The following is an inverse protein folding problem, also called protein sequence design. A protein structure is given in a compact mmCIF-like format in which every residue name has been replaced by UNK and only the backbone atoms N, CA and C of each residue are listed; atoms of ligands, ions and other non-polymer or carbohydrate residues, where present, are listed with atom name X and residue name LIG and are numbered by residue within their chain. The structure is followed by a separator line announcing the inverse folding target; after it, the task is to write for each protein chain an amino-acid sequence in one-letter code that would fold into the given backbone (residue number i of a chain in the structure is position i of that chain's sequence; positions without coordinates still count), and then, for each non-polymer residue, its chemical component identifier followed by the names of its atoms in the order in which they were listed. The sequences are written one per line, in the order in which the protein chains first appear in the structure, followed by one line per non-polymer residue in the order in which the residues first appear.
data_IF_078135090672
#
_entry.id   IF_078135090672
#
_cell.length_a   1.000
_cell.length_b   1.000
_cell.length_c   1.000
_cell.angle_alpha   90.00
_cell.angle_beta   90.00
_cell.angle_gamma   90.00
#
_symmetry.space_group_name_H-M   'P 1'
#
loop_
_entity.id
_entity.type
_entity.pdbx_description
1 polymer ?
#
# COMPACT_ATOMS: atom_id res chain seq x y z
N UNK A 1 -14.30 15.32 25.76
CA UNK A 1 -14.77 15.92 25.01
C UNK A 1 -14.12 15.58 23.54
N UNK A 2 -13.11 15.09 23.19
CA UNK A 2 -12.67 14.25 21.96
C UNK A 2 -13.10 12.86 21.72
N UNK A 3 -13.50 12.47 22.99
CA UNK A 3 -13.43 10.85 22.69
C UNK A 3 -14.70 10.01 22.17
N UNK A 4 -15.60 11.03 22.40
CA UNK A 4 -16.87 10.81 22.00
C UNK A 4 -17.67 11.37 21.02
N UNK A 5 -16.80 11.30 19.61
CA UNK A 5 -17.76 11.18 18.09
C UNK A 5 -16.98 10.03 17.01
N UNK A 6 -16.81 9.30 17.51
CA UNK A 6 -16.71 8.14 16.39
C UNK A 6 -16.34 6.94 16.84
N UNK A 7 -17.53 5.97 16.56
CA UNK A 7 -17.21 4.34 17.14
C UNK A 7 -16.95 3.11 15.96
N UNK A 8 -16.43 3.88 14.86
CA UNK A 8 -15.89 2.98 13.76
C UNK A 8 -14.27 3.44 13.28
N UNK A 9 -13.35 2.69 14.07
CA UNK A 9 -11.73 3.10 13.68
C UNK A 9 -11.41 1.80 13.27
N UNK A 10 -11.02 1.91 11.66
CA UNK A 10 -10.08 0.45 11.42
C UNK A 10 -8.56 0.99 11.30
N UNK A 11 -8.51 2.35 11.15
CA UNK A 11 -7.59 2.77 10.69
C UNK A 11 -6.55 4.03 11.55
N UNK A 12 -5.65 4.23 11.53
CA UNK A 12 -4.96 5.73 11.80
C UNK A 12 -5.75 7.18 11.43
N UNK A 13 -6.67 7.39 11.59
CA UNK A 13 -7.35 8.89 11.03
C UNK A 13 -7.23 9.89 11.49
N UNK A 14 -6.95 10.79 10.43
CA UNK A 14 -6.44 12.25 10.57
C UNK A 14 -7.82 12.62 10.63
N UNK A 15 -8.08 13.52 11.15
CA UNK A 15 -9.07 14.32 10.88
C UNK A 15 -8.61 15.72 11.51
N UNK A 16 -9.36 16.99 10.56
CA UNK A 16 -9.23 18.47 10.44
C UNK A 16 -9.03 19.07 12.14
N UNK A 17 -8.14 19.41 12.67
CA UNK A 17 -8.44 20.41 13.61
C UNK A 17 -9.38 21.45 13.95
N UNK A 18 -10.96 21.47 14.35
CA UNK A 18 -11.39 22.61 14.48
C UNK A 18 -11.08 23.00 16.03
N UNK A 19 -10.71 24.42 15.66
CA UNK A 19 -10.63 25.63 17.14
C UNK A 19 -12.31 25.56 17.76
N UNK A 20 -12.40 25.14 18.85
CA UNK A 20 -13.80 25.57 19.87
C UNK A 20 -13.11 26.59 20.85
N UNK A 21 -13.92 27.55 21.89
CA UNK A 21 -13.97 28.17 22.59
C UNK A 21 -13.33 27.26 23.85
N UNK A 22 -14.02 26.24 24.38
CA UNK A 22 -13.89 24.93 24.91
C UNK A 22 -12.19 24.56 25.01
N UNK A 23 -11.69 24.16 23.57
CA UNK A 23 -10.75 23.82 22.96
C UNK A 23 -9.45 24.95 23.36
N UNK A 24 -9.55 26.05 22.90
CA UNK A 24 -8.48 27.71 22.94
C UNK A 24 -8.43 27.46 24.34
N UNK A 25 -9.59 27.31 25.21
CA UNK A 25 -9.43 27.85 26.87
C UNK A 25 -8.44 26.50 27.05
N UNK A 26 -9.02 24.90 27.09
CA UNK A 26 -7.91 24.17 27.50
C UNK A 26 -6.18 24.11 27.02
N UNK A 27 -6.02 24.38 25.29
CA UNK A 27 -4.66 24.35 25.30
C UNK A 27 -3.95 25.54 25.89
N UNK A 28 -4.51 26.82 26.23
CA UNK A 28 -4.31 27.70 26.72
C UNK A 28 -3.83 27.69 28.32
N UNK A 29 -4.62 27.16 28.97
CA UNK A 29 -4.41 25.99 30.33
C UNK A 29 -3.26 25.35 30.50
N UNK A 30 -3.30 24.26 29.42
CA UNK A 30 -1.82 23.43 28.91
C UNK A 30 -0.51 24.41 28.92
N UNK A 31 -0.96 25.36 28.06
CA UNK A 31 0.51 26.19 27.69
C UNK A 31 1.10 26.87 29.14
N UNK A 32 0.04 27.24 29.96
CA UNK A 32 0.54 28.15 30.99
C UNK A 32 1.18 26.89 32.07
N UNK A 33 0.22 25.42 31.96
CA UNK A 33 0.97 24.77 32.60
C UNK A 33 2.40 23.75 32.13
N UNK A 34 2.75 23.80 30.83
CA UNK A 34 3.82 23.90 30.32
C UNK A 34 5.10 24.95 31.06
N UNK A 35 4.67 26.25 30.99
CA UNK A 35 5.18 27.39 31.10
C UNK A 35 5.92 27.55 32.82
N UNK A 36 4.84 27.47 33.50
CA UNK A 36 5.35 27.19 34.98
C UNK A 36 6.59 25.67 35.06
N UNK A 37 6.26 24.77 34.99
CA UNK A 37 7.01 23.47 34.81
C UNK A 37 8.23 23.87 34.38
N UNK A 38 8.23 24.97 32.97
CA UNK A 38 9.55 25.03 32.60
C UNK A 38 10.29 26.19 33.93
N UNK A 39 10.01 26.87 34.73
CA UNK A 39 10.19 27.99 35.41
C UNK A 39 10.81 27.16 36.54
N UNK A 40 9.72 26.35 36.71
CA UNK A 40 9.91 25.70 38.32
C UNK A 40 11.53 24.55 38.28
N UNK A 41 11.57 24.36 37.14
CA UNK A 41 12.59 22.56 37.02
C UNK A 41 13.79 23.21 36.17
N UNK A 42 13.90 24.38 35.86
CA UNK A 42 15.15 25.57 35.29
C UNK A 42 16.24 25.21 36.24
N UNK A 43 16.25 24.85 37.14
CA UNK A 43 17.71 24.82 37.52
C UNK A 43 18.14 22.95 38.22
N UNK A 44 16.49 22.17 38.44
CA UNK A 44 16.74 21.09 39.13
C UNK A 44 17.17 20.23 37.74
N UNK A 45 16.25 20.64 36.38
CA UNK A 45 15.86 19.32 35.43
C UNK A 45 17.06 19.46 34.77
N UNK A 46 17.74 18.46 33.64
CA UNK A 46 17.83 18.22 32.54
C UNK A 46 17.86 18.89 31.75
N UNK A 47 18.84 19.56 31.07
CA UNK A 47 18.22 20.47 29.56
C UNK A 47 17.58 20.09 28.70
N UNK A 48 17.70 18.75 28.69
CA UNK A 48 16.69 18.38 27.39
C UNK A 48 15.42 18.27 27.76
N UNK A 49 15.22 17.68 29.00
CA UNK A 49 13.47 18.34 29.60
C UNK A 49 12.96 19.33 29.61
N UNK A 50 13.65 20.67 29.86
CA UNK A 50 13.41 22.00 29.63
C UNK A 50 13.16 22.41 28.31
N UNK A 51 14.10 22.13 27.42
CA UNK A 51 13.88 22.12 25.97
C UNK A 51 13.05 21.47 25.28
N UNK A 52 12.40 20.15 26.18
CA UNK A 52 10.99 19.42 25.75
C UNK A 52 10.19 19.84 26.09
N UNK A 53 9.82 20.78 27.16
CA UNK A 53 8.91 21.14 27.28
C UNK A 53 8.55 22.51 26.79
N UNK A 54 9.81 23.52 26.45
CA UNK A 54 9.38 24.38 25.34
C UNK A 54 9.09 24.27 24.11
N UNK A 55 9.05 23.29 23.45
CA UNK A 55 9.05 22.73 22.51
C UNK A 55 7.39 22.24 22.69
N UNK A 56 6.76 21.66 23.29
CA UNK A 56 5.35 21.53 23.82
C UNK A 56 4.91 22.98 23.90
N UNK A 57 5.27 23.76 24.43
CA UNK A 57 4.47 25.01 24.84
C UNK A 57 4.71 25.27 23.49
N UNK A 58 5.40 25.77 22.66
CA UNK A 58 5.41 26.31 20.93
C UNK A 58 4.47 25.20 20.89
N UNK A 59 4.21 23.97 20.79
CA UNK A 59 3.43 23.31 19.24
C UNK A 59 2.10 23.41 20.16
N UNK A 60 1.64 23.60 21.53
CA UNK A 60 -0.14 23.89 21.98
C UNK A 60 -0.23 25.25 21.21
N UNK A 61 1.04 26.53 21.37
CA UNK A 61 0.74 27.59 20.50
C UNK A 61 0.05 27.46 19.31
N UNK A 62 0.52 26.82 18.24
CA UNK A 62 -0.01 26.26 16.90
C UNK A 62 -1.08 26.48 16.75
N UNK A 63 -1.90 25.75 18.14
CA UNK A 63 -2.70 25.46 17.63
C UNK A 63 -3.77 26.51 17.98
N UNK A 64 -3.60 26.88 18.85
CA UNK A 64 -5.10 27.91 19.97
C UNK A 64 -4.46 29.21 18.70
N UNK A 65 -3.26 29.61 18.38
CA UNK A 65 -2.98 30.45 17.29
C UNK A 65 -3.75 30.68 16.06
N UNK A 66 -3.93 29.30 15.66
CA UNK A 66 -4.48 28.64 14.08
C UNK A 66 -3.54 29.23 12.90
N UNK A 67 -1.65 29.14 13.54
CA UNK A 67 -0.78 29.23 12.91
C UNK A 67 -1.55 29.02 11.40
N UNK A 68 -1.17 29.84 10.07
CA UNK A 68 -1.29 29.99 9.18
C UNK A 68 -0.66 28.67 7.97
N UNK A 69 0.57 28.54 8.77
CA UNK A 69 1.41 27.98 8.18
C UNK A 69 1.79 26.42 8.41
N UNK A 70 1.01 26.33 8.90
CA UNK A 70 0.60 24.79 9.80
C UNK A 70 -0.90 24.12 9.03
N UNK A 71 -0.73 22.90 9.12
CA UNK A 71 -1.64 22.38 8.71
C UNK A 71 -2.00 21.86 9.90
N UNK A 72 -2.77 22.11 10.69
CA UNK A 72 -3.21 21.33 12.02
C UNK A 72 -4.67 20.53 11.86
N UNK A 73 -4.07 19.06 12.52
CA UNK A 73 -5.21 18.14 12.52
C UNK A 73 -5.02 17.10 14.06
N UNK A 74 -6.26 16.10 14.19
CA UNK A 74 -5.76 14.95 15.51
C UNK A 74 -5.69 14.24 14.46
N UNK A 75 -4.46 12.96 15.00
CA UNK A 75 -4.33 11.94 14.47
C UNK A 75 -4.68 11.26 15.27
N UNK A 76 -5.66 10.02 15.56
CA UNK A 76 -5.96 9.04 16.61
C UNK A 76 -5.06 7.78 16.47
N UNK A 77 -4.72 7.15 17.19
CA UNK A 77 -4.15 6.02 17.73
C UNK A 77 -5.01 5.01 17.68
N UNK A 78 -4.52 3.71 17.66
CA UNK A 78 -5.29 2.41 17.57
C UNK A 78 -6.08 2.21 18.79
N UNK A 79 -6.01 2.74 20.16
CA UNK A 79 -6.99 2.71 21.65
C UNK A 79 -7.40 4.23 21.25
N UNK A 80 -7.74 4.96 20.13
CA UNK A 80 -8.43 5.93 20.22
C UNK A 80 -8.19 7.34 20.47
N UNK A 81 -7.19 7.37 21.25
CA UNK A 81 -6.09 8.69 22.05
C UNK A 81 -5.98 9.42 20.93
N UNK A 82 -6.69 11.21 20.74
CA UNK A 82 -6.32 11.67 20.23
C UNK A 82 -4.38 12.52 20.25
N UNK A 83 -3.89 12.24 19.47
CA UNK A 83 -2.59 13.42 19.25
C UNK A 83 -3.21 15.14 18.41
N UNK A 84 -2.39 15.86 19.17
CA UNK A 84 -2.44 17.08 18.45
C UNK A 84 -1.12 16.86 16.79
N UNK A 85 -1.45 17.16 15.94
CA UNK A 85 -0.44 17.26 14.54
C UNK A 85 -0.17 18.31 14.20
N UNK A 86 0.67 18.81 13.63
CA UNK A 86 0.92 19.82 13.10
C UNK A 86 1.78 19.76 11.87
N UNK A 87 1.66 20.27 10.39
CA UNK A 87 2.70 19.71 9.93
C UNK A 87 2.49 21.08 9.10
N UNK A 88 3.84 21.48 8.26
CA UNK A 88 3.98 22.51 7.43
C UNK A 88 3.13 22.66 6.29
N UNK A 89 2.76 23.60 5.74
CA UNK A 89 2.11 23.91 4.55
C UNK A 89 3.35 23.50 3.32
N UNK A 90 4.67 24.14 3.98
CA UNK A 90 5.92 24.15 2.81
C UNK A 90 6.64 23.61 3.13
N UNK A 91 6.47 22.22 2.88
CA UNK A 91 8.04 21.07 3.30
C UNK A 91 8.39 21.18 2.49
N UNK A 92 8.80 21.90 1.59
CA UNK A 92 9.31 22.08 0.25
C UNK A 92 10.71 23.04 0.10
N UNK A 93 10.24 24.63 0.76
CA UNK A 93 10.39 25.47 1.61
C UNK A 93 11.35 24.90 3.25
N UNK A 94 11.06 24.59 3.99
CA UNK A 94 11.56 24.04 4.93
C UNK A 94 13.09 23.02 4.60
N UNK A 95 13.11 22.08 3.75
CA UNK A 95 13.96 21.23 3.56
C UNK A 95 14.83 22.01 3.22
N UNK A 96 14.59 22.57 2.21
CA UNK A 96 15.29 23.56 0.77
C UNK A 96 16.14 25.01 2.29
N UNK A 97 16.06 25.07 3.61
CA UNK A 97 16.13 26.00 4.36
C UNK A 97 17.29 24.91 4.98
N UNK A 98 16.93 23.99 5.82
CA UNK A 98 17.54 22.92 6.81
C UNK A 98 18.65 22.19 5.73
N UNK A 99 18.28 22.01 4.75
CA UNK A 99 19.42 21.16 4.20
C UNK A 99 20.16 21.57 3.06
N UNK A 100 19.23 21.94 2.07
CA UNK A 100 19.87 22.41 0.85
C UNK A 100 20.92 23.69 1.09
N UNK A 101 20.47 24.88 1.64
CA UNK A 101 21.25 25.90 2.00
C UNK A 101 22.50 26.10 2.54
N UNK A 102 23.09 24.76 3.34
CA UNK A 102 24.57 24.24 3.56
C UNK A 102 25.30 23.98 2.61
N UNK A 103 24.90 23.42 1.69
CA UNK A 103 25.70 23.51 0.46
C UNK A 103 26.85 22.17 0.64
N UNK A 104 25.93 21.29 0.91
CA UNK A 104 26.78 20.13 1.45
C UNK A 104 26.36 19.25 0.42
N UNK A 105 27.34 18.26 -0.28
CA UNK A 105 27.24 17.63 -1.11
C UNK A 105 25.87 16.47 -0.71
N UNK A 106 25.07 16.02 -1.38
CA UNK A 106 23.84 14.86 -1.42
C UNK A 106 23.86 14.03 -1.98
N UNK A 107 23.32 12.74 -1.86
CA UNK A 107 23.07 12.00 -2.56
C UNK A 107 21.68 11.48 -2.26
N UNK A 108 20.40 11.66 -3.10
CA UNK A 108 19.15 10.87 -3.05
C UNK A 108 19.59 9.25 -3.87
N UNK A 109 19.31 8.64 -3.40
CA UNK A 109 18.98 6.76 -4.04
C UNK A 109 17.61 6.39 -3.64
N UNK A 110 17.49 6.01 -4.31
CA UNK A 110 16.27 5.13 -4.35
C UNK A 110 15.26 4.35 -6.02
N UNK A 111 15.15 3.17 -5.90
CA UNK A 111 14.40 2.72 -7.02
C UNK A 111 13.57 3.43 -7.38
N UNK A 112 12.51 3.91 -6.82
CA UNK A 112 11.24 4.50 -6.98
C UNK A 112 11.22 5.76 -6.87
N UNK A 113 12.30 6.69 -6.94
CA UNK A 113 12.54 7.91 -7.25
C UNK A 113 11.76 9.12 -8.56
N UNK A 114 11.57 8.18 -9.54
CA UNK A 114 10.79 8.36 -10.27
C UNK A 114 9.27 8.31 -10.32
N UNK A 115 8.32 9.06 -10.62
CA UNK A 115 6.87 9.15 -11.21
C UNK A 115 7.05 8.94 -12.46
N UNK A 116 6.30 7.91 -13.58
CA UNK A 116 6.03 7.25 -14.47
C UNK A 116 7.96 7.92 -15.18
N UNK A 117 8.11 8.63 -15.79
CA UNK A 117 9.87 8.79 -16.42
C UNK A 117 9.98 9.93 -16.39
N UNK A 118 10.01 10.31 -15.34
CA UNK A 118 9.97 12.05 -14.58
C UNK A 118 10.60 11.93 -13.19
N UNK A 119 11.74 13.04 -12.75
CA UNK A 119 12.29 12.84 -11.65
C UNK A 119 11.53 14.04 -11.45
N UNK A 120 10.86 14.85 -11.71
CA UNK A 120 10.26 16.61 -11.89
C UNK A 120 8.99 16.25 -10.13
N UNK A 121 8.19 15.32 -10.06
CA UNK A 121 7.74 15.03 -8.66
C UNK A 121 8.33 15.73 -7.29
N UNK A 122 9.50 14.47 -7.53
CA UNK A 122 10.20 14.18 -6.40
C UNK A 122 11.30 15.69 -5.86
N UNK A 123 12.02 16.56 -7.17
CA UNK A 123 12.85 17.35 -7.02
C UNK A 123 11.81 18.27 -6.76
N UNK A 124 9.89 18.75 -7.07
CA UNK A 124 9.88 19.62 -6.46
C UNK A 124 9.16 19.35 -5.08
N UNK A 125 8.99 17.99 -4.41
CA UNK A 125 8.60 17.66 -3.27
C UNK A 125 9.73 17.55 -2.21
N UNK A 126 10.85 17.57 -2.57
CA UNK A 126 12.33 17.28 -1.79
C UNK A 126 12.65 19.03 -1.68
N UNK A 127 11.81 20.21 -2.29
CA UNK A 127 12.29 21.18 -2.43
C UNK A 127 13.54 21.73 -3.09
N UNK A 128 14.37 20.45 -4.33
CA UNK A 128 15.17 21.50 -4.99
C UNK A 128 15.03 21.99 -6.25
N UNK A 129 14.07 21.99 -6.65
CA UNK A 129 13.14 23.04 -7.71
C UNK A 129 14.35 24.08 -7.87
N UNK A 130 14.93 25.22 -6.76
CA UNK A 130 15.28 25.98 -7.21
C UNK A 130 16.84 25.80 -6.82
N UNK A 131 17.23 24.89 -6.27
CA UNK A 131 19.06 24.24 -6.28
C UNK A 131 19.46 24.38 -7.48
N UNK A 132 20.40 25.20 -7.18
CA UNK A 132 21.61 24.67 -8.96
C UNK A 132 22.31 24.00 -8.84
N UNK A 133 22.30 22.86 -10.21
CA UNK A 133 23.40 22.13 -9.73
C UNK A 133 22.89 20.72 -9.69
N UNK A 134 21.48 20.30 -9.43
CA UNK A 134 20.79 19.04 -9.47
C UNK A 134 20.71 18.40 -10.60
N UNK A 135 21.47 16.98 -10.62
CA UNK A 135 21.41 16.20 -11.34
C UNK A 135 20.71 14.94 -11.30
N UNK A 136 20.23 14.69 -11.95
CA UNK A 136 19.55 13.50 -11.85
C UNK A 136 20.41 11.77 -12.85
N UNK A 137 19.92 10.79 -12.06
CA UNK A 137 20.42 9.34 -13.24
C UNK A 137 20.16 8.51 -12.59
N UNK A 138 19.28 7.53 -13.65
CA UNK A 138 18.76 6.22 -13.84
C UNK A 138 19.81 5.14 -14.32
N UNK A 139 19.71 4.53 -13.39
CA UNK A 139 20.71 2.78 -13.88
C UNK A 139 18.94 2.49 -15.13
N UNK A 140 19.84 1.24 -15.85
CA UNK A 140 18.78 0.36 -16.08
C UNK A 140 18.51 -0.68 -15.42
N UNK A 141 17.06 -1.38 -15.29
CA UNK A 141 17.04 -2.62 -14.11
C UNK A 141 18.33 -4.03 -14.95
N UNK A 142 18.22 -4.29 -13.67
CA UNK A 142 19.09 -5.96 -14.53
C UNK A 142 18.18 -6.74 -14.62
N UNK A 143 16.89 -6.45 -14.61
CA UNK A 143 16.07 -7.42 -14.85
C UNK A 143 15.22 -7.65 -16.12
N UNK A 144 14.78 -8.84 -16.86
CA UNK A 144 14.67 -9.02 -17.90
C UNK A 144 13.14 -9.12 -18.15
N UNK A 145 12.57 -8.04 -17.62
CA UNK A 145 10.69 -8.25 -17.12
C UNK A 145 10.04 -8.87 -18.73
N UNK A 146 10.32 -8.50 -19.49
CA UNK A 146 9.73 -9.03 -20.88
C UNK A 146 9.92 -10.52 -21.18
N UNK A 147 10.58 -11.06 -20.51
CA UNK A 147 10.94 -12.54 -20.39
C UNK A 147 10.45 -13.22 -19.07
N UNK A 148 10.54 -12.13 -17.87
CA UNK A 148 10.22 -12.71 -16.60
C UNK A 148 9.16 -12.73 -16.20
N UNK A 149 8.17 -11.93 -16.59
CA UNK A 149 6.95 -10.89 -16.33
C UNK A 149 6.06 -11.01 -17.19
N UNK A 150 4.63 -11.38 -16.56
CA UNK A 150 3.55 -11.07 -17.85
C UNK A 150 2.28 -10.20 -16.80
N UNK A 151 1.82 -9.35 -17.52
CA UNK A 151 0.92 -8.36 -16.89
C UNK A 151 -0.63 -8.94 -17.28
N UNK A 152 -1.28 -9.11 -16.60
CA UNK A 152 -2.40 -9.41 -16.83
C UNK A 152 -3.41 -8.14 -16.75
N UNK A 153 -4.52 -8.13 -17.24
CA UNK A 153 -6.09 -7.01 -16.97
C UNK A 153 -6.95 -8.24 -17.23
N UNK A 154 -8.20 -8.30 -16.30
CA UNK A 154 -8.97 -9.09 -16.63
C UNK A 154 -10.05 -8.82 -17.77
N UNK A 155 -10.38 -9.81 -18.28
CA UNK A 155 -11.22 -9.31 -19.85
C UNK A 155 -12.86 -8.99 -19.52
N UNK A 156 -13.35 -8.09 -20.40
CA UNK A 156 -15.20 -8.23 -19.62
C UNK A 156 -15.10 -7.18 -18.23
N UNK A 157 -13.99 -6.88 -17.92
CA UNK A 157 -14.20 -5.55 -16.55
C UNK A 157 -14.01 -4.09 -16.80
N UNK A 158 -14.21 -3.79 -17.95
CA UNK A 158 -13.90 -2.19 -18.66
C UNK A 158 -15.02 -1.46 -17.83
N UNK A 159 -15.92 -1.94 -17.26
CA UNK A 159 -17.27 -1.11 -16.75
C UNK A 159 -17.33 -0.86 -15.37
N UNK A 160 -16.93 0.20 -14.44
CA UNK A 160 -17.54 0.24 -12.97
C UNK A 160 -18.36 -0.90 -12.69
N UNK A 161 -17.73 -1.22 -11.48
CA UNK A 161 -18.99 -2.19 -10.55
C UNK A 161 -20.17 -1.11 -10.10
N UNK A 162 -21.20 -1.95 -10.11
CA UNK A 162 -22.29 -0.84 -10.22
C UNK A 162 -22.53 -0.33 -8.21
N UNK A 163 -22.15 -1.45 -7.25
CA UNK A 163 -21.84 -1.00 -6.14
C UNK A 163 -20.43 -1.54 -5.42
N UNK A 164 -20.38 -1.26 -4.31
CA UNK A 164 -19.08 -2.53 -3.49
C UNK A 164 -19.11 -3.23 -3.34
N UNK A 165 -20.59 -4.15 -3.27
CA UNK A 165 -20.71 -5.92 -2.49
C UNK A 165 -20.15 -6.39 -4.70
N UNK A 166 -20.63 -5.68 -5.23
CA UNK A 166 -20.48 -6.12 -6.97
C UNK A 166 -18.91 -6.17 -6.93
N UNK A 167 -18.04 -5.15 -6.75
CA UNK A 167 -17.05 -5.04 -6.97
C UNK A 167 -15.70 -6.18 -6.07
N UNK A 168 -16.47 -6.26 -4.95
CA UNK A 168 -15.96 -7.55 -3.88
C UNK A 168 -15.76 -8.24 -4.44
N UNK A 169 -16.93 -8.84 -4.68
CA UNK A 169 -17.04 -10.32 -5.42
C UNK A 169 -16.37 -10.57 -6.37
N UNK A 170 -16.28 -9.68 -7.96
CA UNK A 170 -15.79 -9.69 -8.48
C UNK A 170 -13.74 -9.79 -8.46
N UNK A 171 -13.19 -9.15 -7.48
CA UNK A 171 -11.98 -8.92 -7.15
C UNK A 171 -12.08 -10.67 -6.43
N UNK A 172 -12.79 -10.94 -5.39
CA UNK A 172 -12.86 -12.43 -4.86
C UNK A 172 -13.03 -13.59 -5.98
N UNK A 173 -13.55 -13.64 -7.04
CA UNK A 173 -14.06 -14.20 -8.15
C UNK A 173 -12.35 -13.92 -8.77
N UNK A 174 -11.76 -13.01 -9.29
CA UNK A 174 -10.78 -13.06 -10.05
C UNK A 174 -9.07 -13.51 -9.36
N UNK A 175 -9.41 -13.46 -8.14
CA UNK A 175 -8.29 -13.85 -7.25
C UNK A 175 -8.59 -15.39 -7.56
N UNK A 176 -9.11 -16.14 -6.86
CA UNK A 176 -9.73 -17.42 -6.87
C UNK A 176 -9.34 -18.35 -8.34
N UNK A 177 -9.32 -17.71 -9.77
CA UNK A 177 -9.13 -17.74 -10.69
C UNK A 177 -7.51 -17.84 -10.82
N UNK A 178 -6.72 -16.67 -10.97
CA UNK A 178 -5.73 -16.62 -10.55
C UNK A 178 -4.76 -17.33 -9.69
N UNK A 179 -5.28 -17.63 -8.37
CA UNK A 179 -4.28 -18.86 -7.89
C UNK A 179 -4.30 -20.30 -8.30
N UNK A 180 -5.83 -20.39 -8.56
CA UNK A 180 -5.74 -21.79 -9.59
C UNK A 180 -5.05 -22.15 -11.07
N UNK A 181 -4.48 -20.83 -11.80
CA UNK A 181 -3.79 -20.55 -12.62
C UNK A 181 -2.60 -20.95 -12.51
N UNK A 182 -1.93 -20.24 -11.44
CA UNK A 182 -0.97 -20.16 -10.63
C UNK A 182 -0.52 -20.68 -9.80
N UNK A 183 -0.97 -21.84 -9.46
CA UNK A 183 -0.98 -22.76 -8.69
C UNK A 183 -0.59 -22.69 -7.01
N UNK A 184 -1.20 -20.94 -6.82
CA UNK A 184 -0.83 -20.68 -5.48
C UNK A 184 0.44 -19.70 -5.68
N UNK A 185 1.10 -19.71 -4.83
CA UNK A 185 2.43 -18.68 -4.89
C UNK A 185 1.85 -17.20 -4.93
N UNK A 186 0.81 -16.97 -4.37
CA UNK A 186 0.43 -15.78 -4.81
C UNK A 186 0.34 -14.78 -3.56
N UNK A 187 0.96 -13.26 -4.03
CA UNK A 187 0.79 -12.09 -3.01
C UNK A 187 -0.28 -11.22 -3.34
N UNK A 188 -1.27 -10.81 -2.81
CA UNK A 188 -2.30 -9.79 -3.15
C UNK A 188 -2.23 -8.58 -1.94
N UNK A 189 -1.88 -7.20 -2.73
CA UNK A 189 -1.54 -6.44 -2.03
C UNK A 189 -2.77 -5.11 -2.27
N UNK A 190 -3.38 -5.31 -1.29
CA UNK A 190 -4.96 -4.13 -0.77
C UNK A 190 -4.69 -2.73 -0.38
N UNK A 191 -5.25 -2.15 -1.21
CA UNK A 191 -5.42 -0.80 -1.00
C UNK A 191 -5.85 -0.16 0.61
N UNK A 192 -6.22 -1.24 1.43
CA UNK A 192 -7.07 -0.90 2.72
C UNK A 192 -7.50 -2.35 3.12
N UNK A 193 -7.78 -2.35 4.67
CA UNK A 193 -7.92 -3.40 5.13
C UNK A 193 -8.88 -3.95 5.45
N UNK A 194 -10.04 -2.85 5.59
CA UNK A 194 -11.72 -3.21 5.08
C UNK A 194 -11.96 -4.03 3.84
N UNK A 195 -11.36 -3.61 2.79
CA UNK A 195 -11.52 -4.59 1.35
C UNK A 195 -10.63 -5.97 1.45
N UNK A 196 -9.74 -5.84 2.32
CA UNK A 196 -8.61 -7.07 2.44
C UNK A 196 -9.85 -8.59 3.15
N UNK A 197 -10.44 -7.86 4.71
CA UNK A 197 -10.78 -8.80 5.07
C UNK A 197 -12.64 -8.83 4.52
N UNK A 198 -12.89 -8.18 3.79
CA UNK A 198 -14.49 -8.76 2.78
C UNK A 198 -14.35 -9.33 1.96
N UNK A 199 -12.93 -9.41 1.38
CA UNK A 199 -12.34 -10.81 0.18
C UNK A 199 -12.24 -11.72 0.82
N UNK A 200 -11.31 -12.23 2.09
CA UNK A 200 -10.64 -12.71 2.42
C UNK A 200 -11.77 -14.06 3.15
N UNK A 201 -13.11 -13.12 3.71
CA UNK A 201 -14.04 -13.52 4.56
C UNK A 201 -15.09 -14.36 2.83
N UNK A 202 -15.24 -14.39 1.90
CA UNK A 202 -15.62 -15.15 0.64
C UNK A 202 -14.89 -15.78 0.46
N UNK A 203 -13.30 -15.38 0.22
CA UNK A 203 -12.68 -16.94 -0.48
C UNK A 203 -12.01 -18.27 0.40
N UNK A 204 -11.97 -17.39 1.77
CA UNK A 204 -11.16 -18.61 2.60
C UNK A 204 -11.32 -19.83 2.84
N UNK A 205 -12.88 -19.99 2.52
CA UNK A 205 -13.34 -21.59 2.65
C UNK A 205 -13.21 -22.40 1.15
N UNK A 206 -13.07 -21.98 0.23
CA UNK A 206 -12.72 -21.72 -1.48
C UNK A 206 -11.15 -21.91 -1.84
N UNK A 207 -10.33 -21.40 -1.39
CA UNK A 207 -9.35 -21.44 -1.33
C UNK A 207 -8.00 -22.93 -1.60
N UNK A 208 -7.65 -22.87 -2.99
CA UNK A 208 -7.14 -24.48 -2.32
C UNK A 208 -5.37 -24.74 -2.03
N UNK A 209 -5.10 -24.21 -1.58
CA UNK A 209 -3.63 -23.32 -0.55
C UNK A 209 -4.05 -22.92 0.64
N UNK A 210 -3.08 -22.88 1.05
CA UNK A 210 -3.32 -22.28 2.58
C UNK A 210 -3.07 -20.35 2.40
N UNK A 211 -4.51 -19.78 2.96
CA UNK A 211 -4.35 -18.32 2.82
C UNK A 211 -3.89 -17.77 4.15
N UNK A 212 -3.43 -17.32 3.93
CA UNK A 212 -2.67 -16.00 5.19
C UNK A 212 -2.82 -14.75 4.93
N UNK A 213 -3.27 -14.33 6.12
CA UNK A 213 -3.99 -12.39 5.97
C UNK A 213 -2.68 -11.96 6.91
N UNK A 214 -2.10 -10.51 6.75
CA UNK A 214 -1.40 -9.83 7.66
C UNK A 214 -2.13 -8.53 7.85
N UNK A 215 -2.71 -8.67 9.25
CA UNK A 215 -2.72 -7.60 9.83
C UNK A 215 -1.69 -6.60 10.52
N UNK A 216 -1.77 -5.23 10.44
CA UNK A 216 -0.94 -4.36 10.81
C UNK A 216 0.53 -4.89 11.61
N UNK A 217 1.60 -4.80 11.10
CA UNK A 217 3.07 -5.58 12.31
C UNK A 217 2.96 -6.56 12.02
N UNK A 218 1.81 -7.74 11.86
CA UNK A 218 2.36 -9.22 11.72
C UNK A 218 3.06 -9.85 11.21
N UNK A 219 4.32 -9.54 11.77
CA UNK A 219 5.94 -9.66 11.67
C UNK A 219 5.71 -11.77 11.53
N UNK A 220 4.83 -12.25 12.56
CA UNK A 220 5.20 -13.65 12.70
C UNK A 220 3.96 -14.40 11.42
N UNK A 221 3.09 -14.05 10.81
CA UNK A 221 2.18 -14.09 9.70
C UNK A 221 3.61 -14.25 8.44
N UNK A 222 3.95 -13.16 8.17
CA UNK A 222 4.96 -12.97 7.51
C UNK A 222 6.18 -14.03 7.18
N UNK A 223 6.57 -13.97 8.55
CA UNK A 223 7.95 -15.27 8.81
C UNK A 223 6.94 -16.68 8.54
N UNK A 224 5.73 -17.08 8.83
CA UNK A 224 5.18 -18.60 8.65
C UNK A 224 5.06 -18.22 6.94
N UNK A 225 4.71 -17.21 6.26
CA UNK A 225 4.52 -17.21 4.78
C UNK A 225 5.61 -17.89 4.10
N UNK A 226 6.85 -17.29 4.71
CA UNK A 226 8.06 -17.58 4.38
C UNK A 226 8.78 -19.13 4.90
N UNK A 227 8.13 -19.82 5.46
CA UNK A 227 8.43 -21.11 5.79
C UNK A 227 7.31 -21.87 5.15
N UNK A 228 6.44 -21.69 4.26
CA UNK A 228 5.70 -22.53 3.60
C UNK A 228 5.93 -22.71 2.11
N UNK A 229 5.56 -24.08 1.65
CA UNK A 229 6.33 -23.75 -0.11
C UNK A 229 5.25 -23.34 -0.76
N UNK A 230 4.23 -23.25 -0.09
CA UNK A 230 2.91 -22.82 -0.92
C UNK A 230 1.83 -22.01 -0.43
N UNK A 231 1.28 -21.01 -0.70
CA UNK A 231 0.53 -20.01 0.13
C UNK A 231 0.01 -19.29 -0.65
N UNK A 232 -0.92 -18.39 -0.13
CA UNK A 232 -1.29 -17.14 -0.88
C UNK A 232 -1.29 -16.10 0.66
N UNK A 233 -0.75 -15.18 0.58
CA UNK A 233 -0.67 -13.95 1.17
C UNK A 233 -1.51 -12.81 0.59
N UNK A 234 -2.37 -12.41 1.68
CA UNK A 234 -2.80 -10.89 1.45
C UNK A 234 -2.69 -10.16 2.52
N UNK A 235 -2.31 -9.15 1.93
CA UNK A 235 -1.49 -8.13 2.70
C UNK A 235 -2.22 -6.51 2.63
N UNK A 236 -1.64 -5.93 3.16
CA UNK A 236 -2.13 -4.43 3.35
C UNK A 236 -1.36 -3.61 3.59
N UNK A 237 -1.37 -1.72 4.04
CA UNK A 237 -0.17 -1.32 4.21
C UNK A 237 0.95 -1.23 4.76
N UNK A 238 1.79 -1.67 5.31
CA UNK A 238 3.51 -1.31 5.41
C UNK A 238 3.85 -2.32 4.11
N UNK A 239 2.99 -3.90 3.77
CA UNK A 239 3.57 -4.63 3.09
C UNK A 239 4.10 -4.39 1.32
N UNK A 240 3.32 -2.99 1.36
CA UNK A 240 3.81 -2.45 -0.36
C UNK A 240 5.50 -2.29 0.03
N UNK A 241 5.56 -2.02 1.20
CA UNK A 241 7.00 -1.56 1.21
C UNK A 241 8.36 -2.68 2.66
N UNK A 242 9.49 -2.02 2.36
CA UNK A 242 9.90 -3.37 3.13
C UNK A 242 10.03 -4.69 2.80
N UNK A 243 9.72 -5.45 2.56
CA UNK A 243 9.14 -7.13 2.75
C UNK A 243 9.80 -7.68 1.25
N UNK A 244 10.87 -8.40 1.37
CA UNK A 244 10.90 -9.27 0.51
C UNK A 244 10.75 -11.24 0.88
N UNK A 245 10.17 -11.33 -0.77
CA UNK A 245 10.26 -13.03 -0.78
C UNK A 245 10.62 -13.40 -2.22
N UNK A 246 12.40 -13.71 -1.86
CA UNK A 246 12.72 -14.64 -2.85
C UNK A 246 12.53 -15.47 -3.49
N UNK A 247 12.42 -15.86 -4.34
CA UNK A 247 11.73 -16.90 -5.56
C UNK A 247 10.96 -17.12 -5.74
N UNK A 248 10.15 -18.35 -5.54
CA UNK A 248 8.74 -18.57 -6.35
C UNK A 248 7.95 -18.30 -4.62
N UNK A 249 8.23 -18.25 -4.13
CA UNK A 249 7.12 -17.27 -2.76
C UNK A 249 6.12 -16.90 -3.64
N UNK A 250 6.93 -16.06 -4.40
CA UNK A 250 5.69 -14.79 -4.99
C UNK A 250 5.58 -14.90 -6.36
N UNK A 251 5.48 -15.88 -7.48
CA UNK A 251 5.20 -16.33 -8.49
C UNK A 251 3.56 -15.49 -9.18
N UNK A 252 3.11 -14.59 -8.85
CA UNK A 252 1.76 -14.44 -8.70
C UNK A 252 1.75 -13.09 -7.88
N UNK A 253 1.91 -11.70 -8.58
CA UNK A 253 1.33 -10.46 -7.73
C UNK A 253 0.25 -9.91 -8.47
N UNK A 254 -0.99 -9.80 -7.31
CA UNK A 254 -1.76 -9.29 -7.21
C UNK A 254 -2.51 -7.75 -6.82
N UNK A 255 -2.96 -6.72 -7.48
CA UNK A 255 -3.17 -5.88 -7.12
C UNK A 255 -5.12 -5.33 -7.09
N UNK A 256 -5.64 -5.87 -6.22
CA UNK A 256 -7.28 -5.35 -6.51
C UNK A 256 -7.68 -4.02 -7.22
N UNK A 257 -6.94 -2.73 -6.35
CA UNK A 257 -7.34 -1.33 -7.16
C UNK A 257 -6.05 -0.59 -7.10
N UNK A 258 -5.92 0.26 -7.97
CA UNK A 258 -4.67 0.98 -7.95
C UNK A 258 -4.66 2.11 -6.71
N UNK A 259 -3.05 1.96 -6.45
CA UNK A 259 -3.00 2.68 -5.05
C UNK A 259 -3.07 3.96 -5.11
N UNK A 260 -4.38 4.88 -5.19
CA UNK A 260 -4.33 6.04 -5.14
C UNK A 260 -4.26 6.30 -3.65
N UNK A 261 -3.50 7.33 -3.34
CA UNK A 261 -3.83 8.12 -1.91
C UNK A 261 -5.16 8.16 -1.12
N UNK A 262 -5.54 8.16 -0.07
CA UNK A 262 -6.54 8.17 0.69
C UNK A 262 -6.85 9.88 1.01
N UNK A 263 -7.41 10.30 0.56
CA UNK A 263 -8.23 11.84 1.37
C UNK A 263 -7.60 11.86 2.75
N UNK A 264 -7.04 13.11 3.17
CA UNK A 264 -6.62 13.31 4.52
C UNK A 264 -6.64 14.66 4.38
N UNK A 265 -6.60 15.55 5.52
CA UNK A 265 -6.21 17.24 5.93
C UNK A 265 -4.94 17.47 5.26
N UNK A 266 -3.87 17.06 5.11
CA UNK A 266 -2.69 17.62 4.49
C UNK A 266 -2.89 17.34 3.24
N UNK A 267 -3.77 16.20 2.43
CA UNK A 267 -4.00 16.75 0.99
C UNK A 267 -4.67 17.49 0.54
N UNK A 268 -5.85 17.98 1.52
CA UNK A 268 -7.06 18.87 1.08
C UNK A 268 -6.14 20.27 1.54
N UNK A 269 -5.40 20.02 2.04
CA UNK A 269 -5.01 21.80 2.54
C UNK A 269 -3.35 21.81 0.86
N UNK A 270 -3.17 20.99 0.18
CA UNK A 270 -2.51 20.98 -0.60
C UNK A 270 -3.13 21.10 -1.33
N UNK A 271 -4.29 20.52 -1.71
CA UNK A 271 -5.37 20.88 -2.87
C UNK A 271 -5.24 22.44 -3.24
N UNK A 272 -5.91 23.06 -1.77
CA UNK A 272 -6.13 24.17 -2.13
C UNK A 272 -5.11 25.05 -2.81
N UNK A 273 -3.57 24.84 -2.99
CA UNK A 273 -2.79 25.32 -3.87
C UNK A 273 -2.96 24.93 -5.27
N UNK A 274 -3.81 24.74 -5.90
CA UNK A 274 -4.31 24.35 -7.32
C UNK A 274 -5.64 24.88 -8.17
N UNK A 275 -5.43 25.10 -8.59
CA UNK A 275 -6.55 26.27 -9.17
C UNK A 275 -8.03 25.39 -9.93
N UNK A 276 -7.74 23.66 -10.52
CA UNK A 276 -8.56 22.67 -10.52
C UNK A 276 -8.50 21.81 -9.86
N UNK A 277 -9.09 20.91 -9.74
CA UNK A 277 -8.90 19.33 -9.04
C UNK A 277 -8.45 18.76 -10.22
N UNK A 278 -8.97 18.69 -11.67
CA UNK A 278 -7.63 18.28 -12.67
C UNK A 278 -6.25 18.19 -12.65
N UNK A 279 -5.65 19.17 -12.36
CA UNK A 279 -4.40 19.70 -12.18
C UNK A 279 -4.00 18.72 -10.63
N UNK A 280 -4.24 19.11 -9.85
CA UNK A 280 -3.60 18.25 -8.27
C UNK A 280 -4.08 16.98 -8.84
N UNK A 281 -4.91 16.42 -9.54
CA UNK A 281 -4.54 14.99 -9.28
C UNK A 281 -4.02 14.66 -10.48
N UNK A 282 -3.64 15.81 -11.59
CA UNK A 282 -2.19 14.83 -12.59
C UNK A 282 -1.35 15.45 -11.65
N UNK A 283 -1.22 16.44 -10.77
CA UNK A 283 0.28 16.80 -10.40
C UNK A 283 0.90 16.52 -8.83
N UNK A 284 -0.12 15.69 -8.52
CA UNK A 284 0.40 15.00 -7.18
C UNK A 284 -0.35 13.53 -7.12
N UNK A 285 -1.40 13.14 -7.26
CA UNK A 285 -2.24 12.42 -7.47
C UNK A 285 -1.81 11.22 -7.69
N UNK A 286 -1.51 11.50 -9.72
CA UNK A 286 -1.26 10.35 -10.29
C UNK A 286 0.39 10.13 -9.88
N UNK A 287 1.21 11.21 -9.53
CA UNK A 287 2.53 10.82 -9.41
C UNK A 287 2.71 9.79 -8.52
N UNK A 288 1.96 10.05 -7.09
CA UNK A 288 2.18 9.23 -6.06
C UNK A 288 0.91 8.15 -5.85
N UNK A 289 0.13 8.05 -6.60
CA UNK A 289 -0.21 6.17 -6.96
C UNK A 289 0.91 5.47 -8.19
N UNK A 290 1.80 6.27 -9.26
CA UNK A 290 2.87 5.46 -9.87
C UNK A 290 4.13 5.36 -9.09
N UNK A 291 4.17 5.68 -8.27
CA UNK A 291 4.75 5.28 -7.28
C UNK A 291 5.24 4.49 -6.64
N UNK A 292 3.68 4.11 -5.99
CA UNK A 292 3.39 3.37 -4.89
C UNK A 292 3.03 2.02 -5.93
N UNK A 293 2.43 2.33 -6.88
CA UNK A 293 2.51 0.83 -7.83
C UNK A 293 3.76 0.43 -7.96
N UNK A 294 4.84 0.98 -8.95
CA UNK A 294 5.64 0.71 -8.65
C UNK A 294 7.17 0.27 -7.64
N UNK A 295 6.38 0.45 -6.18
CA UNK A 295 6.92 -0.41 -5.20
C UNK A 295 6.20 -1.82 -5.07
N UNK A 296 5.14 -1.63 -5.14
CA UNK A 296 4.37 -2.87 -5.02
C UNK A 296 4.41 -4.09 -6.42
N UNK A 297 4.92 -3.55 -7.45
CA UNK A 297 5.46 -3.84 -8.51
C UNK A 297 6.91 -4.64 -8.57
N UNK A 298 7.58 -4.04 -7.56
CA UNK A 298 8.97 -4.38 -6.85
C UNK A 298 9.03 -5.44 -6.18
N UNK A 299 7.53 -6.21 -5.97
CA UNK A 299 7.49 -7.11 -5.29
C UNK A 299 7.57 -8.67 -6.30
N UNK A 300 7.65 -8.34 -7.59
CA UNK A 300 7.33 -9.28 -8.61
C UNK A 300 8.66 -10.04 -8.22
N UNK A 301 9.92 -9.73 -8.75
CA UNK A 301 11.32 -10.00 -9.06
C UNK A 301 12.48 -9.29 -8.15
N UNK A 302 12.64 -10.42 -7.24
CA UNK A 302 14.14 -9.89 -6.60
C UNK A 302 15.43 -11.15 -7.42
N UNK A 303 15.39 -11.40 -8.01
CA UNK A 303 16.55 -11.96 -8.71
C UNK A 303 16.56 -11.82 -9.76
N UNK A 304 17.59 -12.10 -11.10
CA UNK A 304 17.16 -12.28 -12.24
C UNK A 304 16.78 -13.63 -13.30
N UNK A 305 16.70 -14.33 -12.01
CA UNK A 305 16.27 -15.67 -12.51
C UNK A 305 14.23 -15.58 -12.08
N UNK A 306 13.99 -15.22 -11.19
CA UNK A 306 12.68 -14.96 -10.72
C UNK A 306 11.66 -14.59 -11.88
N UNK A 307 10.20 -15.23 -11.83
CA UNK A 307 9.29 -15.40 -12.46
C UNK A 307 8.27 -14.97 -12.12
N UNK A 308 7.48 -13.97 -12.14
CA UNK A 308 6.20 -13.35 -12.04
C UNK A 308 4.78 -13.34 -12.80
N UNK A 309 3.79 -13.56 -12.94
CA UNK A 309 2.86 -12.85 -13.24
C UNK A 309 2.48 -11.65 -12.39
N UNK A 310 2.18 -10.59 -13.01
CA UNK A 310 1.30 -9.40 -12.31
C UNK A 310 -0.08 -9.01 -12.99
N UNK A 311 -1.33 -8.93 -11.51
CA UNK A 311 -2.67 -9.04 -12.06
C UNK A 311 -2.52 -7.94 -11.35
N UNK A 312 -3.43 -6.55 -12.13
CA UNK A 312 -4.25 -5.80 -12.13
C UNK A 312 -5.34 -5.56 -12.35
N UNK A 313 -6.25 -5.64 -11.17
CA UNK A 313 -7.62 -5.77 -10.87
C UNK A 313 -8.76 -4.14 -11.42
N UNK A 314 -8.16 -3.68 -10.98
CA UNK A 314 -8.96 -2.30 -11.25
C UNK A 314 -9.08 -2.18 -12.54
N UNK A 315 -10.40 -1.82 -12.90
CA UNK A 315 -11.15 -1.26 -14.35
C UNK A 315 -10.56 -0.46 -14.94
N UNK A 316 -9.87 0.52 -14.02
CA UNK A 316 -9.25 2.18 -14.74
C UNK A 316 -8.21 1.89 -15.24
N UNK A 317 -7.45 0.76 -14.59
CA UNK A 317 -6.05 0.31 -15.37
C UNK A 317 -5.99 -0.64 -16.54
N UNK A 318 -7.12 -1.29 -16.79
CA UNK A 318 -7.01 -2.16 -18.04
C UNK A 318 -6.71 -1.18 -19.27
N UNK A 319 -6.81 -1.81 -20.50
CA UNK A 319 -6.67 -1.42 -22.03
C UNK A 319 -7.95 -0.46 -22.09
N UNK A 320 -8.10 0.83 -22.45
CA UNK A 320 -8.88 1.94 -22.49
C UNK A 320 -9.74 2.67 -21.10
N UNK A 321 -9.08 1.90 -20.02
CA UNK A 321 -9.46 2.43 -18.46
C UNK A 321 -8.89 3.78 -18.52
N UNK A 322 -9.40 4.88 -17.94
CA UNK A 322 -8.81 6.10 -17.31
C UNK A 322 -7.42 6.53 -17.40
N UNK A 323 -7.00 5.07 -16.58
CA UNK A 323 -5.52 5.76 -16.03
C UNK A 323 -4.65 4.24 -16.55
N UNK A 324 -4.83 4.05 -17.66
CA UNK A 324 -4.47 2.64 -18.56
C UNK A 324 -2.86 3.66 -18.95
N UNK A 325 -2.97 4.68 -19.41
CA UNK A 325 -1.35 5.25 -19.51
C UNK A 325 -0.61 5.46 -18.26
N UNK A 326 -1.11 5.71 -17.70
CA UNK A 326 -0.21 5.94 -16.18
C UNK A 326 0.21 5.48 -15.82
N UNK A 327 -0.71 3.92 -15.84
CA UNK A 327 -0.02 2.98 -15.18
C UNK A 327 1.51 2.22 -15.88
N UNK A 328 0.88 1.90 -17.38
CA UNK A 328 1.76 1.67 -17.85
C UNK A 328 2.99 2.59 -18.05
N UNK A 329 3.01 3.65 -17.97
CA UNK A 329 4.31 4.85 -17.63
C UNK A 329 4.92 4.69 -16.25
N UNK A 330 4.33 3.75 -15.05
CA UNK A 330 5.04 3.33 -13.61
C UNK A 330 5.29 2.11 -13.90
N UNK A 331 5.59 1.26 -15.18
CA UNK A 331 6.07 -0.25 -15.01
C UNK A 331 6.89 -0.16 -16.14
N UNK A 332 8.10 -1.29 -15.45
CA UNK A 332 8.67 -1.49 -17.50
C UNK A 332 7.95 -2.44 -18.24
N UNK A 333 8.33 -2.24 -19.91
CA UNK A 333 8.05 -2.91 -20.79
C UNK A 333 7.17 -4.22 -20.32
N UNK A 334 6.15 -4.61 -20.74
CA UNK A 334 5.83 -6.11 -20.48
C UNK A 334 5.07 -6.47 -21.23
N UNK A 335 5.08 -8.07 -21.45
CA UNK A 335 3.73 -8.43 -22.05
C UNK A 335 2.52 -8.71 -21.36
N UNK A 336 1.54 -8.21 -22.36
CA UNK A 336 0.35 -8.16 -21.69
C UNK A 336 -0.79 -8.94 -22.06
N UNK A 337 -1.31 -9.34 -21.28
CA UNK A 337 -2.69 -10.67 -21.27
C UNK A 337 -3.72 -10.17 -20.62
N UNK A 338 -4.74 -10.17 -21.56
CA UNK A 338 -6.21 -10.58 -20.90
C UNK A 338 -7.12 -11.55 -20.32
N UNK A 339 -6.24 -12.77 -21.11
CA UNK A 339 -6.83 -14.41 -20.90
C UNK A 339 -5.95 -15.11 -19.45
N UNK A 340 -6.56 -15.08 -18.50
CA UNK A 340 -6.30 -16.32 -17.45
C UNK A 340 -5.36 -17.38 -17.94
N UNK A 341 -5.47 -18.46 -19.46
CA UNK A 341 -5.17 -18.86 -19.65
C UNK A 341 -3.68 -18.95 -19.93
N UNK A 342 -3.48 -17.77 -20.63
CA UNK A 342 -1.98 -17.33 -20.72
C UNK A 342 -1.11 -17.27 -19.61
N UNK A 343 -1.89 -16.61 -18.78
CA UNK A 343 -1.49 -16.87 -16.93
C UNK A 343 -1.08 -18.23 -16.97
N UNK A 344 -1.90 -19.00 -16.84
CA UNK A 344 -1.67 -20.83 -16.47
C UNK A 344 -0.44 -20.84 -17.74
N UNK A 345 -0.60 -20.87 -18.95
CA UNK A 345 0.84 -21.25 -19.98
C UNK A 345 2.33 -20.83 -19.37
N UNK A 346 1.92 -19.30 -19.30
CA UNK A 346 3.39 -18.44 -18.78
C UNK A 346 3.94 -19.37 -17.47
N UNK A 347 3.16 -19.83 -16.66
CA UNK A 347 3.72 -20.16 -15.18
C UNK A 347 4.21 -21.77 -15.68
N UNK A 348 3.41 -22.33 -16.30
CA UNK A 348 3.93 -23.91 -17.18
C UNK A 348 4.96 -23.85 -17.63
N UNK A 349 5.00 -22.85 -18.47
CA UNK A 349 6.26 -23.07 -19.14
C UNK A 349 7.52 -22.44 -18.49
N UNK A 350 7.57 -21.93 -17.23
CA UNK A 350 9.15 -21.46 -16.70
C UNK A 350 9.52 -22.27 -15.10
N UNK A 351 8.31 -22.71 -14.51
CA UNK A 351 8.32 -23.37 -13.29
C UNK A 351 8.88 -25.03 -13.45
N UNK A 352 9.30 -25.28 -12.56
CA UNK A 352 9.87 -26.93 -12.51
C UNK A 352 8.56 -27.73 -11.70
N UNK A 353 8.61 -29.01 -11.94
CA UNK A 353 7.97 -29.83 -10.98
C UNK A 353 8.12 -29.75 -9.66
N UNK A 354 9.13 -29.40 -8.96
CA UNK A 354 8.74 -29.38 -7.80
C UNK A 354 7.93 -28.19 -7.27
N UNK A 355 7.52 -27.03 -8.25
CA UNK A 355 6.29 -26.00 -8.21
C UNK A 355 5.23 -26.42 -8.33
N UNK A 356 4.61 -27.27 -8.93
CA UNK A 356 3.40 -28.17 -8.70
C UNK A 356 2.96 -29.05 -7.89
N UNK A 357 4.33 -29.43 -7.43
CA UNK A 357 4.07 -30.86 -6.40
C UNK A 357 3.46 -30.52 -4.91
N UNK A 358 3.39 -29.00 -4.74
CA UNK A 358 3.42 -28.40 -3.59
C UNK A 358 2.04 -28.19 -3.64
N UNK A 359 1.37 -27.54 -4.67
CA UNK A 359 -0.10 -27.37 -4.82
C UNK A 359 -0.87 -28.68 -4.83
N UNK A 360 -0.25 -29.68 -5.92
CA UNK A 360 -1.05 -31.06 -5.46
C UNK A 360 -1.13 -31.52 -4.17
N UNK A 361 -0.23 -31.73 -3.38
CA UNK A 361 0.14 -31.85 -2.01
C UNK A 361 -1.05 -31.19 -1.22
N UNK A 362 -0.91 -30.01 -1.14
CA UNK A 362 -1.76 -29.23 -0.42
C UNK A 362 -3.70 -29.50 -0.48
N UNK A 363 -3.85 -29.12 -2.22
CA UNK A 363 -5.14 -29.85 -2.65
C UNK A 363 -5.89 -31.34 -2.29
N UNK A 364 -4.79 -31.84 -2.28
CA UNK A 364 -5.49 -33.40 -1.50
C UNK A 364 -5.66 -33.50 -0.09
N UNK A 365 -4.78 -32.77 0.48
CA UNK A 365 -5.12 -33.07 2.10
C UNK A 365 -6.62 -32.05 2.50
N UNK A 366 -6.44 -31.09 1.56
CA UNK A 366 -8.26 -29.80 1.92
C UNK A 366 -8.94 -31.03 1.74
N UNK A 367 -8.93 -31.70 0.54
CA UNK A 367 -10.46 -32.59 0.02
C UNK A 367 -10.63 -33.58 1.45
N UNK A 368 -8.73 -34.30 1.57
CA UNK A 368 -9.36 -34.86 2.40
C UNK A 368 -9.67 -34.75 4.30
N UNK A 369 -9.83 -33.64 4.82
CA UNK A 369 -10.22 -32.96 5.36
C UNK A 369 -11.82 -32.25 5.44
N UNK A 370 -12.33 -31.96 4.13
CA UNK A 370 -13.34 -31.39 3.90
C UNK A 370 -14.58 -32.72 4.08
N UNK A 371 -13.57 -33.68 3.55
CA UNK A 371 -14.58 -35.60 3.51
C UNK A 371 -14.46 -36.07 5.19
N UNK A 372 -13.49 -35.84 5.74
CA UNK A 372 -13.58 -36.12 7.10
C UNK A 372 -14.88 -35.34 8.09
N UNK A 373 -15.08 -33.82 7.12
CA UNK A 373 -15.83 -33.04 8.33
C UNK A 373 -17.20 -33.22 7.62
N UNK A 374 -17.94 -33.88 6.63
CA UNK A 374 -18.96 -33.96 5.72
C UNK A 374 -20.06 -35.20 5.69
N UNK A 375 -18.86 -36.29 6.28
CA UNK A 375 -19.78 -37.97 6.42
C UNK A 375 -20.23 -37.90 5.68
N UNK A 376 -20.28 -37.62 4.08
CA UNK A 376 -21.02 -37.86 3.12
C UNK A 376 -20.49 -38.47 2.38
N UNK A 377 -21.12 -39.84 1.46
CA UNK A 377 -20.50 -41.02 1.02
C UNK A 377 -21.16 -40.70 -0.74
N UNK A 378 -20.83 -39.49 -1.71
CA UNK A 378 -21.33 -39.42 -2.93
C UNK A 378 -20.06 -39.14 -3.70
N UNK A 379 -20.02 -40.71 -4.08
CA UNK A 379 -19.13 -40.46 -4.74
C UNK A 379 -19.12 -40.04 -6.19
N UNK A 380 -19.79 -38.95 -6.86
CA UNK A 380 -20.41 -38.36 -7.99
C UNK A 380 -19.09 -37.11 -8.35
N UNK A 381 -19.21 -36.21 -6.86
CA UNK A 381 -18.18 -35.19 -6.59
C UNK A 381 -16.76 -35.64 -6.78
N UNK A 382 -16.20 -36.27 -6.71
CA UNK A 382 -14.90 -37.20 -6.37
C UNK A 382 -14.47 -37.18 -8.05
N UNK A 383 -15.41 -37.34 -9.13
CA UNK A 383 -15.06 -36.86 -10.52
C UNK A 383 -14.93 -35.87 -10.78
N UNK A 384 -15.76 -34.84 -10.61
CA UNK A 384 -15.51 -33.90 -10.94
C UNK A 384 -13.99 -33.03 -10.71
N UNK A 385 -13.70 -33.16 -9.54
CA UNK A 385 -11.80 -33.14 -9.18
C UNK A 385 -11.10 -33.41 -9.44
N UNK A 386 -11.46 -34.97 -9.94
CA UNK A 386 -10.05 -36.03 -10.96
C UNK A 386 -10.15 -35.37 -12.42
N UNK A 387 -11.36 -34.39 -12.37
CA UNK A 387 -11.39 -34.06 -14.11
C UNK A 387 -9.97 -32.85 -14.45
N UNK A 388 -10.40 -32.31 -13.54
CA UNK A 388 -9.23 -30.88 -13.39
C UNK A 388 -7.86 -31.13 -13.14
N UNK A 389 -7.76 -32.94 -12.56
CA UNK A 389 -6.21 -33.20 -12.55
C UNK A 389 -5.51 -33.75 -13.23
N UNK A 390 -6.47 -34.03 -14.29
CA UNK A 390 -5.62 -34.90 -15.66
C UNK A 390 -5.21 -34.01 -16.89
N UNK A 391 -5.61 -33.07 -16.68
CA UNK A 391 -5.39 -32.09 -17.72
C UNK A 391 -4.53 -30.87 -17.42
#
# INVERSE_FOLDING_TARGET
AFQKENADWEDERRLPFVLTAARRKALKECECVFRAAQVDLCEAAPRWLIHRLGSMESALRLFWEQDAEYILYLQYDREGCPSLCATSRDIPRQLRRALWSQRIPALLTSGTLKAGMSFEPVIRQVGLGTVQKVQTFSAPSPFDYEKNCLLYFPAGREKAPKDSDQEINQIAEEILRLVEATCGHTLVLFTAYSLMGAVYNLVKNQMPVPLMEVWRNSQDTIRQFKREQNAVLFAAGSCWEGIDFPGDMVSSLIIPRLPFPVPDPIREAQRTNYMTLQDYIQDVIVPEMQVKLRQGFGRALRTETDTCTVAILDHRAAPGGKYHKEVMDALPPLPVTRQVEDVNEFIRARKGPDYFFAYRRDAKCLNEKEYAQSGSTDAAEVRTARYYLRR
#
